data_IF_963529389474
#
_entry.id   IF_963529389474
#
_cell.length_a   1.000
_cell.length_b   1.000
_cell.length_c   1.000
_cell.angle_alpha   90.00
_cell.angle_beta   90.00
_cell.angle_gamma   90.00
#
_symmetry.space_group_name_H-M   'P 1'
#
loop_
_entity.id
_entity.type
_entity.pdbx_description
1 polymer ?
#
# COMPACT_ATOMS: atom_id res chain seq x y z
N UNK A 1 -45.65 -53.46 -39.24
CA UNK A 1 -44.63 -53.87 -38.72
C UNK A 1 -44.38 -52.35 -38.32
N UNK A 2 -43.95 -51.94 -36.39
CA UNK A 2 -44.06 -50.59 -36.13
C UNK A 2 -42.50 -50.24 -36.21
N UNK A 3 -42.43 -48.95 -35.76
CA UNK A 3 -41.32 -47.97 -35.12
C UNK A 3 -41.61 -46.78 -35.35
N UNK A 4 -42.21 -45.87 -34.46
CA UNK A 4 -41.99 -45.95 -32.66
C UNK A 4 -41.69 -43.97 -32.44
N UNK A 5 -42.52 -43.86 -31.74
CA UNK A 5 -42.40 -42.40 -31.21
C UNK A 5 -41.20 -41.78 -31.24
N UNK A 6 -40.78 -40.11 -31.29
CA UNK A 6 -40.49 -39.18 -30.27
C UNK A 6 -40.83 -38.12 -31.04
N UNK A 7 -41.76 -37.73 -29.86
CA UNK A 7 -41.91 -35.92 -29.52
C UNK A 7 -40.74 -34.88 -29.40
N UNK A 8 -40.67 -34.13 -30.26
CA UNK A 8 -39.93 -32.96 -30.39
C UNK A 8 -40.45 -32.15 -29.41
N UNK A 9 -39.79 -32.30 -27.60
CA UNK A 9 -40.67 -30.91 -26.78
C UNK A 9 -39.71 -29.97 -26.92
N UNK A 10 -40.04 -28.50 -26.89
CA UNK A 10 -39.31 -27.73 -27.03
C UNK A 10 -38.46 -27.43 -25.71
N UNK A 11 -36.98 -27.47 -25.62
CA UNK A 11 -36.42 -26.95 -24.62
C UNK A 11 -36.80 -25.67 -23.73
N UNK A 12 -37.28 -25.82 -22.62
CA UNK A 12 -37.78 -24.98 -22.16
C UNK A 12 -36.30 -23.85 -21.62
N UNK A 13 -36.53 -22.35 -21.77
CA UNK A 13 -35.55 -21.71 -21.22
C UNK A 13 -35.63 -21.34 -20.13
N UNK A 14 -34.58 -21.74 -19.31
CA UNK A 14 -34.83 -21.64 -17.82
C UNK A 14 -34.67 -19.44 -17.63
N UNK A 15 -35.10 -19.02 -16.88
CA UNK A 15 -35.23 -17.59 -16.39
C UNK A 15 -33.84 -17.71 -15.73
N UNK A 16 -32.58 -16.91 -15.95
CA UNK A 16 -31.96 -16.72 -15.48
C UNK A 16 -31.92 -15.59 -14.23
N UNK A 17 -31.65 -16.51 -13.53
CA UNK A 17 -32.10 -15.44 -11.98
C UNK A 17 -30.30 -15.02 -11.96
N UNK A 18 -31.15 -13.80 -12.52
CA UNK A 18 -30.14 -12.13 -12.38
C UNK A 18 -29.80 -11.46 -10.94
N UNK A 19 -28.49 -12.71 -10.30
CA UNK A 19 -27.98 -12.63 -8.67
C UNK A 19 -28.18 -11.05 -8.97
N UNK A 20 -28.84 -10.11 -8.27
CA UNK A 20 -27.90 -9.01 -8.18
C UNK A 20 -27.55 -8.71 -6.79
N UNK A 21 -25.73 -8.98 -7.50
CA UNK A 21 -24.68 -9.06 -6.85
C UNK A 21 -24.17 -7.27 -6.09
N UNK A 22 -24.93 -7.50 -4.51
CA UNK A 22 -24.41 -5.55 -4.80
C UNK A 22 -22.88 -5.31 -4.73
N UNK A 23 -23.00 -4.26 -5.52
CA UNK A 23 -21.85 -3.43 -5.90
C UNK A 23 -21.44 -2.62 -4.86
N UNK A 24 -20.70 -3.62 -3.95
CA UNK A 24 -19.86 -2.58 -2.66
C UNK A 24 -18.65 -1.98 -3.21
N UNK A 25 -19.25 -0.82 -3.95
CA UNK A 25 -18.22 0.11 -4.35
C UNK A 25 -17.40 0.53 -2.96
N UNK A 26 -16.33 0.61 -3.54
CA UNK A 26 -15.17 1.15 -2.49
C UNK A 26 -15.53 2.28 -2.12
N UNK A 27 -16.86 2.81 -1.61
CA UNK A 27 -16.96 3.67 -1.02
C UNK A 27 -16.25 4.26 -0.21
N UNK A 28 -14.97 5.16 -0.38
CA UNK A 28 -15.46 6.35 0.70
C UNK A 28 -16.17 6.79 1.66
N UNK A 29 -16.55 6.14 2.86
CA UNK A 29 -17.23 6.24 3.49
C UNK A 29 -17.27 7.42 4.37
N UNK A 30 -18.48 8.70 3.97
CA UNK A 30 -18.46 9.96 3.91
C UNK A 30 -18.55 10.00 5.41
N UNK A 31 -17.51 9.93 6.47
CA UNK A 31 -17.16 10.28 7.52
C UNK A 31 -18.13 12.24 7.91
N UNK A 32 -18.41 12.33 8.28
CA UNK A 32 -18.51 14.05 8.35
C UNK A 32 -17.42 14.88 8.34
N UNK A 33 -17.20 15.56 7.67
CA UNK A 33 -15.64 17.06 7.02
C UNK A 33 -15.07 16.74 8.41
N UNK A 34 -15.44 16.92 9.28
CA UNK A 34 -14.57 17.20 10.58
C UNK A 34 -13.59 15.43 11.66
N UNK A 35 -14.23 14.67 11.18
CA UNK A 35 -14.06 13.58 11.14
C UNK A 35 -13.43 12.79 10.40
N UNK A 36 -13.12 12.89 8.85
CA UNK A 36 -12.45 12.91 8.33
C UNK A 36 -10.99 13.85 8.25
N UNK A 37 -10.89 14.38 8.75
CA UNK A 37 -9.80 15.67 9.47
C UNK A 37 -8.90 14.51 10.59
N UNK A 38 -9.47 14.51 11.38
CA UNK A 38 -9.04 14.27 12.48
C UNK A 38 -8.24 12.66 12.69
N UNK A 39 -9.38 11.80 12.11
CA UNK A 39 -8.70 10.28 11.23
C UNK A 39 -7.36 10.32 10.67
N UNK A 40 -6.99 11.32 9.39
CA UNK A 40 -6.30 11.48 8.75
C UNK A 40 -5.10 12.04 9.20
N UNK A 41 -5.02 12.62 10.17
CA UNK A 41 -4.36 13.16 10.99
C UNK A 41 -3.75 12.14 12.40
N UNK A 42 -4.58 11.31 12.84
CA UNK A 42 -4.29 10.34 13.67
C UNK A 42 -3.44 9.17 12.91
N UNK A 43 -3.71 9.01 11.56
CA UNK A 43 -3.28 7.65 10.57
C UNK A 43 -1.71 8.53 10.20
N UNK A 44 -1.61 9.54 10.57
CA UNK A 44 -0.38 10.53 9.67
C UNK A 44 0.61 9.72 11.13
N UNK A 45 0.57 10.72 12.36
CA UNK A 45 0.95 10.51 13.36
C UNK A 45 1.64 9.09 13.93
N UNK A 46 0.20 7.79 13.63
CA UNK A 46 0.85 6.86 14.10
C UNK A 46 2.02 6.45 12.74
N UNK A 47 1.40 6.73 11.57
CA UNK A 47 2.80 6.03 10.43
C UNK A 47 4.03 6.57 10.31
N UNK A 48 4.08 8.00 11.05
CA UNK A 48 5.45 8.70 11.02
C UNK A 48 6.37 7.69 12.20
N UNK A 49 5.68 7.54 13.82
CA UNK A 49 6.27 6.89 14.89
C UNK A 49 6.47 5.41 14.09
N UNK A 50 5.21 4.61 13.66
CA UNK A 50 5.94 3.29 13.30
C UNK A 50 6.78 3.42 12.50
N UNK A 51 7.38 4.24 11.34
CA UNK A 51 7.93 3.70 10.41
C UNK A 51 9.30 4.31 10.81
N UNK A 52 9.44 5.59 11.91
CA UNK A 52 10.53 5.82 12.55
C UNK A 52 11.07 4.57 13.36
N UNK A 53 10.60 4.37 14.37
CA UNK A 53 10.69 3.03 15.59
C UNK A 53 11.07 2.01 15.19
N UNK A 54 10.41 1.06 14.15
CA UNK A 54 10.63 0.23 13.08
C UNK A 54 12.10 -0.04 12.66
N UNK A 55 12.68 1.06 12.02
CA UNK A 55 13.50 1.89 11.22
C UNK A 55 14.80 1.39 12.72
N UNK A 56 14.62 2.23 13.33
CA UNK A 56 15.39 2.28 14.68
C UNK A 56 15.71 0.52 15.40
N UNK A 57 14.38 -0.10 15.79
CA UNK A 57 14.45 -1.37 16.47
C UNK A 57 14.39 -2.34 15.57
N UNK A 58 14.53 -2.55 14.19
CA UNK A 58 15.49 -3.32 13.27
C UNK A 58 16.85 -3.36 13.51
N UNK A 59 17.80 -2.49 13.55
CA UNK A 59 18.62 -1.79 13.48
C UNK A 59 18.98 -2.19 14.91
N UNK A 60 18.79 -1.75 15.86
CA UNK A 60 18.86 -1.81 17.45
C UNK A 60 18.93 -3.26 18.03
N UNK A 61 17.75 -4.46 17.40
CA UNK A 61 18.00 -5.33 17.41
C UNK A 61 18.94 -6.28 16.51
N UNK A 62 19.65 -5.95 15.58
CA UNK A 62 20.51 -6.58 14.52
C UNK A 62 22.31 -5.96 15.24
N UNK A 63 22.16 -4.73 15.56
CA UNK A 63 23.87 -3.97 15.97
C UNK A 63 24.35 -3.90 17.49
N UNK A 64 23.01 -4.36 17.98
CA UNK A 64 23.43 -4.93 19.65
C UNK A 64 24.45 -6.13 20.17
N UNK A 65 25.08 -5.48 20.84
CA UNK A 65 26.56 -6.92 21.30
C UNK A 65 25.71 -7.66 22.36
N UNK A 66 25.04 -9.11 22.15
CA UNK A 66 24.81 -10.20 22.88
C UNK A 66 25.29 -11.35 22.19
N UNK A 67 25.20 -12.04 23.54
CA UNK A 67 25.95 -13.82 23.33
C UNK A 67 25.31 -14.46 22.26
N UNK A 68 23.89 -14.32 21.92
CA UNK A 68 23.65 -15.41 20.82
C UNK A 68 22.92 -13.78 20.28
N UNK A 69 22.97 -14.26 19.10
CA UNK A 69 22.03 -12.98 17.97
C UNK A 69 21.18 -14.21 17.63
N UNK A 70 19.68 -13.84 17.41
CA UNK A 70 18.36 -14.34 16.41
C UNK A 70 18.61 -14.80 15.52
N UNK A 71 17.97 -15.21 14.65
CA UNK A 71 17.61 -15.74 13.78
C UNK A 71 16.66 -14.97 12.63
N UNK A 72 17.31 -14.58 12.08
CA UNK A 72 16.20 -13.39 11.06
C UNK A 72 14.79 -14.06 10.33
N UNK A 73 15.68 -15.34 9.62
CA UNK A 73 14.05 -16.30 8.77
C UNK A 73 13.30 -16.99 10.03
N UNK A 74 13.26 -16.88 11.52
CA UNK A 74 12.88 -17.07 12.53
C UNK A 74 11.97 -16.10 12.90
N UNK A 75 12.37 -14.70 13.06
CA UNK A 75 11.64 -13.94 13.24
C UNK A 75 11.02 -12.88 11.87
N UNK A 76 11.43 -13.52 10.70
CA UNK A 76 10.31 -13.18 9.43
C UNK A 76 9.03 -14.12 9.49
N UNK A 77 9.38 -15.34 10.39
CA UNK A 77 8.49 -16.39 10.20
C UNK A 77 7.23 -15.90 11.41
N UNK A 78 7.79 -15.55 12.60
CA UNK A 78 6.57 -14.88 14.04
C UNK A 78 6.19 -13.88 13.62
N UNK A 79 6.57 -13.26 12.75
CA UNK A 79 5.57 -11.99 12.51
C UNK A 79 4.62 -12.35 11.14
N UNK A 80 5.13 -13.40 10.36
CA UNK A 80 3.76 -13.99 9.23
C UNK A 80 2.45 -13.96 10.40
N UNK A 81 3.25 -14.99 11.15
CA UNK A 81 1.96 -15.37 12.71
C UNK A 81 1.09 -14.89 13.13
N UNK A 82 2.06 -13.77 13.46
CA UNK A 82 1.28 -12.74 14.12
C UNK A 82 0.73 -12.10 13.37
N UNK A 83 1.18 -11.55 12.13
CA UNK A 83 -0.13 -10.81 11.28
C UNK A 83 -1.10 -11.47 11.12
N UNK A 84 -1.50 -13.10 10.33
CA UNK A 84 -2.32 -14.06 10.36
C UNK A 84 -3.45 -14.11 11.71
N UNK A 85 -2.86 -13.88 12.83
CA UNK A 85 -3.40 -14.30 14.06
C UNK A 85 -3.88 -12.53 14.23
N UNK A 86 -3.80 -11.93 13.97
CA UNK A 86 -4.10 -9.94 14.15
C UNK A 86 -5.61 -9.78 13.01
N UNK A 87 -4.92 -10.42 11.83
CA UNK A 87 -6.14 -10.48 10.71
C UNK A 87 -7.21 -11.55 10.79
N UNK A 88 -7.34 -12.73 11.59
CA UNK A 88 -8.08 -13.62 12.08
C UNK A 88 -8.96 -12.82 12.71
N UNK A 89 -8.28 -12.46 14.10
CA UNK A 89 -9.31 -11.78 15.09
C UNK A 89 -10.08 -10.05 14.33
N UNK A 90 -9.33 -9.69 13.04
CA UNK A 90 -10.13 -8.51 12.74
C UNK A 90 -11.07 -9.29 11.58
N UNK A 91 -10.90 -10.18 10.98
CA UNK A 91 -11.92 -10.83 9.95
C UNK A 91 -13.39 -11.20 11.22
N UNK A 92 -12.73 -12.00 12.05
CA UNK A 92 -13.59 -11.93 13.50
C UNK A 92 -14.86 -11.37 14.06
N UNK A 93 -14.17 -10.18 13.87
CA UNK A 93 -14.90 -9.00 14.39
C UNK A 93 -15.71 -8.09 13.10
N UNK A 94 -15.41 -8.16 11.93
CA UNK A 94 -16.03 -7.95 10.67
C UNK A 94 -17.29 -8.45 10.43
N UNK A 95 -17.35 -10.08 10.79
CA UNK A 95 -18.10 -11.11 10.53
C UNK A 95 -18.75 -11.80 11.69
N UNK A 96 -20.14 -11.94 11.35
CA UNK A 96 -20.55 -13.28 12.83
C UNK A 96 -19.70 -14.61 12.47
N UNK A 97 -19.48 -15.22 13.96
CA UNK A 97 -18.85 -16.48 13.81
C UNK A 97 -19.08 -17.58 12.60
N UNK A 98 -20.02 -17.79 12.68
CA UNK A 98 -21.31 -18.78 11.33
C UNK A 98 -20.79 -18.45 10.02
N UNK A 99 -20.49 -16.77 9.66
CA UNK A 99 -19.99 -16.38 8.27
C UNK A 99 -18.86 -16.08 8.36
N UNK A 100 -18.36 -16.53 9.55
CA UNK A 100 -16.50 -16.68 9.32
C UNK A 100 -16.03 -17.73 8.78
N UNK A 101 -16.07 -19.20 9.40
CA UNK A 101 -16.12 -20.18 8.59
C UNK A 101 -16.39 -20.56 7.14
N UNK A 102 -17.53 -20.08 7.05
CA UNK A 102 -17.99 -20.13 6.04
C UNK A 102 -17.07 -18.96 4.95
N UNK A 103 -16.96 -17.71 5.10
CA UNK A 103 -15.70 -16.95 4.45
C UNK A 103 -14.90 -16.95 4.26
N UNK A 104 -14.18 -17.84 5.65
CA UNK A 104 -12.59 -18.43 5.14
C UNK A 104 -12.84 -19.79 3.97
N UNK A 105 -13.72 -20.23 4.10
CA UNK A 105 -13.40 -21.66 3.01
C UNK A 105 -14.39 -21.09 1.90
N UNK A 106 -14.63 -20.69 1.45
CA UNK A 106 -15.12 -20.02 0.19
C UNK A 106 -14.42 -18.89 0.01
N UNK A 107 -13.42 -18.30 0.21
CA UNK A 107 -12.46 -17.03 0.11
C UNK A 107 -11.34 -17.74 -0.30
N UNK A 108 -10.68 -18.77 0.81
CA UNK A 108 -9.48 -19.75 0.56
C UNK A 108 -9.45 -20.74 0.14
N UNK A 109 -10.50 -21.46 0.09
CA UNK A 109 -10.74 -22.91 -0.70
C UNK A 109 -11.50 -22.88 -1.58
N UNK A 110 -12.41 -22.37 -2.34
CA UNK A 110 -13.67 -22.62 -3.14
C UNK A 110 -13.02 -21.32 -4.49
N UNK A 111 -12.45 -20.47 -4.11
CA UNK A 111 -11.58 -19.60 -5.34
C UNK A 111 -10.13 -20.08 -5.58
N UNK A 112 -9.59 -20.83 -5.93
CA UNK A 112 -8.25 -21.56 -5.69
C UNK A 112 -7.26 -20.44 -6.79
N UNK A 113 -7.86 -19.94 -7.96
CA UNK A 113 -7.27 -18.86 -8.58
C UNK A 113 -7.17 -17.60 -8.44
N UNK A 114 -7.73 -17.12 -7.34
CA UNK A 114 -7.20 -15.85 -6.62
C UNK A 114 -6.60 -16.08 -5.42
N UNK A 115 -6.89 -16.94 -4.86
CA UNK A 115 -5.48 -17.62 -3.57
C UNK A 115 -4.16 -17.70 -4.37
N UNK A 116 -4.03 -18.03 -5.71
CA UNK A 116 -2.92 -18.29 -5.99
C UNK A 116 -2.05 -17.40 -6.51
N UNK A 117 -3.03 -16.61 -6.98
CA UNK A 117 -2.87 -15.17 -7.84
C UNK A 117 -1.67 -14.21 -6.53
N UNK A 118 -2.32 -14.47 -5.22
CA UNK A 118 -2.14 -13.97 -3.94
C UNK A 118 -0.33 -14.96 -3.77
N UNK A 119 -0.45 -15.76 -3.92
CA UNK A 119 0.72 -16.72 -3.65
C UNK A 119 1.86 -16.02 -4.12
N UNK A 120 2.22 -15.03 -5.00
CA UNK A 120 3.24 -14.62 -5.67
C UNK A 120 3.48 -13.26 -4.69
N UNK A 121 3.17 -12.59 -4.49
CA UNK A 121 3.26 -11.51 -3.62
C UNK A 121 3.45 -11.36 -2.57
N UNK A 122 3.04 -12.40 -1.49
CA UNK A 122 3.41 -13.14 -0.35
C UNK A 122 4.44 -13.70 -0.35
N UNK A 123 5.22 -14.87 -1.34
CA UNK A 123 6.73 -15.53 -1.37
C UNK A 123 7.62 -14.45 -1.76
N UNK A 124 7.44 -13.00 -2.42
CA UNK A 124 8.21 -12.14 -2.67
C UNK A 124 8.68 -11.01 -1.10
N UNK A 125 7.25 -10.99 -0.25
CA UNK A 125 7.14 -10.25 0.85
C UNK A 125 8.40 -11.10 1.64
N UNK A 126 8.29 -12.55 1.57
CA UNK A 126 9.17 -13.26 2.36
C UNK A 126 10.74 -13.05 2.46
N UNK A 127 11.31 -12.90 1.43
CA UNK A 127 12.19 -12.77 0.65
C UNK A 127 12.57 -11.32 1.17
N UNK A 128 12.25 -10.50 0.91
CA UNK A 128 11.72 -9.06 0.81
C UNK A 128 12.17 -8.76 2.58
N UNK A 129 11.67 -9.20 3.82
CA UNK A 129 11.68 -9.03 4.84
C UNK A 129 12.73 -9.36 5.14
N UNK A 130 13.40 -10.68 4.89
CA UNK A 130 14.74 -11.09 5.34
C UNK A 130 16.05 -10.56 4.55
N UNK A 131 15.51 -9.82 3.75
CA UNK A 131 16.82 -9.40 2.84
C UNK A 131 16.89 -7.34 3.72
N UNK A 132 15.89 -7.19 4.13
CA UNK A 132 15.99 -6.10 5.38
C UNK A 132 16.71 -6.29 6.43
N UNK A 133 16.76 -7.66 7.01
CA UNK A 133 17.19 -7.63 8.12
C UNK A 133 18.66 -7.70 7.71
N UNK A 134 19.11 -8.43 6.91
CA UNK A 134 20.48 -8.37 6.12
C UNK A 134 20.96 -6.86 5.95
N UNK A 135 19.84 -6.13 5.34
CA UNK A 135 20.35 -5.15 5.43
C UNK A 135 20.14 -4.13 6.33
N UNK A 136 19.53 -4.28 7.37
CA UNK A 136 19.29 -3.62 8.84
C UNK A 136 21.19 -3.85 9.93
N UNK A 137 21.65 -5.29 9.26
CA UNK A 137 22.86 -5.64 10.12
C UNK A 137 24.22 -4.73 9.77
N UNK A 138 24.17 -4.70 8.04
CA UNK A 138 24.78 -4.13 7.46
C UNK A 138 25.17 -2.76 7.46
N UNK A 139 24.39 -1.72 7.19
CA UNK A 139 23.88 -0.45 7.36
C UNK A 139 23.43 -0.03 8.20
N UNK A 140 23.71 1.48 9.10
CA UNK A 140 23.12 2.34 9.72
C UNK A 140 21.95 2.88 9.51
N UNK A 141 21.10 2.57 10.69
CA UNK A 141 19.33 2.88 10.51
C UNK A 141 18.94 4.34 9.77
N UNK A 142 20.01 5.25 9.75
CA UNK A 142 19.89 6.42 8.83
C UNK A 142 19.73 6.34 7.17
N UNK A 143 21.24 5.70 6.94
CA UNK A 143 21.04 5.18 5.73
C UNK A 143 20.29 4.30 5.04
N UNK A 144 19.90 2.88 6.02
CA UNK A 144 19.05 2.29 5.73
C UNK A 144 17.41 2.72 5.48
N UNK A 145 17.13 3.73 6.28
CA UNK A 145 15.86 4.47 6.27
C UNK A 145 15.87 5.27 4.66
N UNK A 146 16.81 5.59 4.62
CA UNK A 146 16.98 6.60 3.99
C UNK A 146 16.83 5.41 1.76
N UNK A 147 17.74 4.85 2.30
CA UNK A 147 17.96 3.77 0.98
C UNK A 147 16.98 3.06 0.15
N UNK A 148 16.18 2.85 1.73
CA UNK A 148 14.84 1.67 1.10
C UNK A 148 13.68 2.77 0.76
N UNK A 149 13.87 3.75 0.52
CA UNK A 149 12.70 4.87 -0.53
C UNK A 149 13.30 4.50 -1.77
N UNK A 150 14.08 3.90 -2.24
CA UNK A 150 14.38 3.10 -3.38
C UNK A 150 13.31 2.60 -4.27
N UNK A 151 12.21 2.08 -3.23
CA UNK A 151 11.22 1.30 -3.23
C UNK A 151 10.27 1.96 -4.33
N UNK A 152 10.02 3.38 -4.09
CA UNK A 152 9.36 4.12 -4.87
C UNK A 152 10.25 4.54 -5.93
N UNK A 153 11.27 4.13 -6.64
CA UNK A 153 11.90 4.03 -8.13
C UNK A 153 11.54 3.00 -8.41
N UNK A 154 11.87 1.78 -8.07
CA UNK A 154 11.27 0.51 -8.35
C UNK A 154 9.22 0.48 -8.64
N UNK A 155 8.72 0.80 -7.50
CA UNK A 155 7.21 0.35 -7.90
C UNK A 155 6.80 1.18 -9.26
N UNK A 156 7.53 2.41 -9.52
CA UNK A 156 7.02 3.78 -10.61
C UNK A 156 7.46 2.70 -11.86
N UNK A 157 8.81 2.32 -11.75
CA UNK A 157 8.88 1.58 -12.91
C UNK A 157 7.98 0.54 -13.13
N UNK A 158 8.05 -0.73 -12.27
CA UNK A 158 6.76 -1.58 -12.16
C UNK A 158 5.37 -1.15 -12.60
N UNK A 159 4.61 -0.12 -12.36
CA UNK A 159 3.71 0.76 -12.32
C UNK A 159 3.73 0.91 -14.04
N UNK A 160 4.28 1.45 -14.63
CA UNK A 160 4.72 1.68 -15.99
C UNK A 160 4.36 0.16 -16.88
N UNK A 161 5.34 -0.99 -16.42
CA UNK A 161 5.36 -2.14 -16.86
C UNK A 161 4.20 -2.69 -17.06
N UNK A 162 3.82 -2.92 -15.80
CA UNK A 162 2.61 -3.64 -15.20
C UNK A 162 1.32 -3.29 -15.39
N UNK A 163 1.06 -2.12 -14.87
CA UNK A 163 -0.04 -1.48 -14.95
C UNK A 163 -0.43 -0.72 -16.69
N UNK A 164 0.91 -0.70 -17.32
CA UNK A 164 0.71 0.15 -18.46
C UNK A 164 0.48 1.74 -18.22
N UNK A 165 0.14 2.35 -17.39
CA UNK A 165 0.54 3.58 -17.14
C UNK A 165 1.72 4.33 -16.97
N UNK A 166 1.48 5.80 -17.66
CA UNK A 166 2.52 6.61 -17.98
C UNK A 166 2.65 8.19 -16.82
N UNK A 167 3.47 7.78 -16.47
CA UNK A 167 4.44 8.70 -15.77
C UNK A 167 4.55 10.10 -16.13
N UNK A 168 3.99 11.14 -15.64
CA UNK A 168 4.67 12.39 -16.15
C UNK A 168 6.03 13.16 -16.10
N UNK A 169 6.43 14.12 -16.60
CA UNK A 169 8.10 14.42 -16.56
C UNK A 169 8.25 14.93 -15.14
N UNK A 170 7.33 15.58 -14.10
CA UNK A 170 8.05 15.92 -12.86
C UNK A 170 8.03 14.59 -11.70
N UNK A 171 7.58 13.32 -12.48
CA UNK A 171 7.18 12.13 -11.85
C UNK A 171 8.67 11.72 -12.24
N UNK A 172 8.88 11.80 -12.90
CA UNK A 172 9.92 11.57 -13.79
C UNK A 172 11.74 11.87 -13.10
N UNK A 173 11.60 13.00 -13.18
CA UNK A 173 12.21 14.35 -12.64
C UNK A 173 12.60 13.73 -11.05
N UNK A 174 11.24 13.61 -10.39
CA UNK A 174 11.59 13.35 -8.84
C UNK A 174 12.32 12.05 -8.40
N UNK A 175 12.40 11.15 -9.80
CA UNK A 175 12.81 9.39 -9.72
C UNK A 175 14.00 9.45 -9.69
N UNK A 176 14.93 11.02 -10.46
CA UNK A 176 15.71 10.97 -10.82
C UNK A 176 16.61 11.77 -9.48
N UNK A 177 15.90 12.89 -8.75
CA UNK A 177 16.24 13.47 -7.97
C UNK A 177 16.29 12.20 -6.34
N UNK A 178 15.26 11.51 -6.51
CA UNK A 178 15.33 10.09 -5.37
C UNK A 178 16.96 9.33 -5.76
N UNK A 179 17.05 9.11 -6.93
CA UNK A 179 18.49 8.33 -6.77
C UNK A 179 19.95 9.01 -6.87
N UNK A 180 19.68 10.28 -7.21
CA UNK A 180 20.81 11.32 -6.69
C UNK A 180 21.35 11.50 -5.07
N UNK A 181 19.77 11.44 -4.46
CA UNK A 181 20.00 11.91 -2.97
C UNK A 181 20.29 10.67 -2.40
N UNK A 182 20.12 9.42 -2.60
CA UNK A 182 20.40 8.24 -2.19
C UNK A 182 21.57 7.51 -2.49
N UNK A 183 22.21 7.45 -3.79
CA UNK A 183 23.84 8.04 -4.13
C UNK A 183 24.53 8.84 -2.92
N UNK A 184 24.20 10.14 -2.65
CA UNK A 184 24.91 11.08 -1.94
C UNK A 184 25.16 10.40 -0.66
N UNK A 185 23.94 9.87 -0.03
CA UNK A 185 24.11 8.91 1.46
C UNK A 185 24.92 7.54 1.50
N UNK A 186 24.87 7.00 0.44
CA UNK A 186 25.88 6.13 0.21
C UNK A 186 27.30 5.81 0.01
N UNK A 187 27.52 7.70 -0.59
CA UNK A 187 28.61 7.62 -0.46
C UNK A 187 29.95 7.99 0.79
N UNK A 188 28.87 8.58 1.78
CA UNK A 188 29.31 8.84 3.12
C UNK A 188 29.71 7.08 3.40
N UNK A 189 28.74 6.26 3.55
CA UNK A 189 28.57 4.73 4.52
C UNK A 189 29.72 4.07 3.66
N UNK A 190 30.33 4.50 2.47
CA UNK A 190 31.73 3.55 1.68
C UNK A 190 32.60 4.73 2.15
N UNK A 191 32.92 5.53 2.18
CA UNK A 191 34.32 6.17 3.04
C UNK A 191 34.58 6.30 4.29
N UNK A 192 33.35 6.30 4.92
CA UNK A 192 33.69 6.51 6.59
C UNK A 192 34.29 4.44 7.40
N UNK A 193 35.03 4.12 7.47
CA UNK A 193 35.78 3.06 8.10
C UNK A 193 34.41 3.34 9.45
N UNK A 194 33.63 1.83 8.83
CA UNK A 194 32.25 1.53 9.60
C UNK A 194 32.81 1.53 10.98
N UNK A 195 32.33 1.72 12.05
CA UNK A 195 33.02 1.89 13.01
C UNK A 195 32.78 0.49 14.38
N UNK A 196 31.92 -0.33 13.60
CA UNK A 196 31.50 -1.55 14.24
C UNK A 196 31.88 -2.97 13.43
N UNK A 197 33.06 -3.36 14.06
CA UNK A 197 33.38 -4.99 14.30
C UNK A 197 32.39 -6.05 13.16
N UNK A 198 32.56 -6.17 11.59
CA UNK A 198 31.36 -7.26 11.05
C UNK A 198 30.51 -6.28 9.95
N UNK A 199 30.35 -4.72 9.92
CA UNK A 199 29.93 -4.16 8.88
C UNK A 199 30.34 -4.68 7.52
N UNK A 200 29.47 -4.91 6.62
CA UNK A 200 30.04 -5.23 5.50
C UNK A 200 28.71 -3.71 4.48
N UNK A 201 28.64 -3.01 4.15
CA UNK A 201 28.18 -1.64 3.56
C UNK A 201 27.49 -2.24 2.32
N UNK A 202 28.52 -2.50 1.55
CA UNK A 202 28.01 -3.37 0.05
C UNK A 202 27.17 -4.21 0.11
N UNK A 203 27.17 -5.15 1.20
CA UNK A 203 26.32 -5.96 1.14
C UNK A 203 24.87 -5.56 1.47
N UNK A 204 24.96 -4.92 2.96
CA UNK A 204 23.67 -4.30 3.15
C UNK A 204 22.93 -3.30 1.83
N UNK A 205 23.81 -2.38 1.04
CA UNK A 205 23.06 -1.50 0.08
C UNK A 205 22.61 -2.84 -0.92
N UNK A 206 23.12 -3.56 -1.26
CA UNK A 206 22.71 -4.46 -2.62
C UNK A 206 21.37 -5.74 -1.76
N UNK A 207 21.69 -5.99 -0.69
CA UNK A 207 20.19 -6.11 -0.31
C UNK A 207 19.24 -5.79 0.15
N UNK A 208 19.40 -4.30 0.59
CA UNK A 208 18.18 -3.46 0.41
C UNK A 208 17.74 -2.82 -1.50
N UNK A 209 18.44 -2.70 -2.11
CA UNK A 209 18.41 -2.71 -3.67
C UNK A 209 17.42 -3.53 -4.25
N UNK A 210 17.92 -5.00 -3.91
CA UNK A 210 17.15 -6.04 -3.97
C UNK A 210 15.29 -5.84 -3.61
N UNK A 211 15.61 -5.83 -2.00
CA UNK A 211 14.51 -5.92 -1.39
C UNK A 211 13.04 -4.53 -2.20
N UNK A 212 14.02 -3.30 -2.28
CA UNK A 212 13.21 -2.60 -3.12
C UNK A 212 13.11 -3.02 -4.16
N UNK A 213 13.06 -3.67 -4.92
CA UNK A 213 13.01 -4.09 -6.21
C UNK A 213 11.62 -5.30 -5.79
N UNK A 214 12.37 -5.88 -5.61
CA UNK A 214 11.24 -7.03 -4.74
C UNK A 214 9.56 -6.27 -4.38
N UNK A 215 10.04 -5.48 -3.05
CA UNK A 215 8.69 -4.61 -2.92
C UNK A 215 8.05 -3.72 -3.84
N UNK A 216 8.81 -3.15 -5.16
CA UNK A 216 8.03 -2.79 -5.86
C UNK A 216 7.39 -3.64 -6.73
N UNK A 217 8.10 -4.71 -7.74
CA UNK A 217 7.29 -5.97 -7.77
C UNK A 217 5.68 -6.13 -6.79
N UNK A 218 6.17 -6.36 -5.80
CA UNK A 218 4.80 -7.11 -5.16
C UNK A 218 3.65 -6.45 -4.84
N UNK A 219 3.89 -5.36 -4.63
CA UNK A 219 3.37 -4.01 -4.45
C UNK A 219 2.31 -3.71 -5.31
N UNK A 220 3.08 -3.56 -6.50
CA UNK A 220 2.42 -3.44 -7.85
C UNK A 220 1.50 -4.35 -8.85
N UNK A 221 1.88 -5.71 -8.50
CA UNK A 221 0.97 -6.72 -8.71
C UNK A 221 0.31 -7.50 -7.52
N UNK A 222 0.36 -7.04 -6.39
CA UNK A 222 -1.03 -7.25 -5.36
C UNK A 222 -1.69 -6.01 -5.86
N UNK A 223 -1.22 -4.95 -5.99
CA UNK A 223 -2.51 -3.88 -6.52
C UNK A 223 -3.44 -4.18 -7.67
N UNK A 224 -2.91 -4.41 -8.72
CA UNK A 224 -3.59 -4.94 -9.77
C UNK A 224 -4.04 -6.59 -9.40
N UNK A 225 -4.32 -7.31 -8.57
CA UNK A 225 -4.93 -8.61 -7.92
C UNK A 225 -5.65 -7.87 -7.06
N UNK A 226 -5.70 -6.41 -6.53
CA UNK A 226 -7.00 -5.76 -5.77
C UNK A 226 -8.09 -5.48 -6.54
N UNK A 227 -7.60 -4.95 -7.86
CA UNK A 227 -8.66 -4.34 -8.52
C UNK A 227 -9.15 -5.22 -9.21
N UNK A 228 -8.88 -6.35 -9.72
CA UNK A 228 -9.15 -7.10 -10.52
C UNK A 228 -10.19 -8.27 -9.99
N UNK A 229 -10.44 -8.19 -8.46
CA UNK A 229 -11.22 -9.10 -7.93
C UNK A 229 -12.33 -8.38 -7.15
N UNK A 230 -13.63 -9.36 -6.45
CA UNK A 230 -14.33 -9.13 -6.13
C UNK A 230 -13.97 -8.20 -4.58
N UNK A 231 -14.83 -7.68 -4.06
CA UNK A 231 -14.95 -7.38 -2.91
C UNK A 231 -14.49 -7.94 -1.44
N UNK A 232 -13.34 -8.25 -1.26
CA UNK A 232 -13.00 -8.76 -0.54
C UNK A 232 -12.02 -8.46 0.71
N UNK A 233 -12.44 -8.29 1.97
CA UNK A 233 -12.08 -7.67 3.21
C UNK A 233 -10.16 -7.34 2.53
N UNK A 234 -9.64 -6.41 3.30
CA UNK A 234 -8.15 -6.48 2.75
C UNK A 234 -7.62 -7.31 4.41
N UNK A 235 -8.39 -7.67 5.39
CA UNK A 235 -8.13 -8.50 6.31
C UNK A 235 -8.01 -9.79 5.58
N UNK A 236 -8.92 -10.64 5.05
CA UNK A 236 -8.94 -11.77 4.47
C UNK A 236 -7.91 -11.86 3.41
N UNK A 237 -7.84 -10.58 2.62
CA UNK A 237 -6.30 -11.09 1.82
C UNK A 237 -4.89 -10.96 1.92
N UNK A 238 -5.02 -10.63 3.58
CA UNK A 238 -3.95 -10.74 4.26
C UNK A 238 -3.78 -12.42 4.82
N UNK A 239 -5.04 -12.63 5.10
CA UNK A 239 -5.08 -14.19 6.16
C UNK A 239 -4.92 -14.97 4.22
N UNK A 240 -5.32 -14.85 3.18
CA UNK A 240 -4.78 -15.64 2.21
C UNK A 240 -3.74 -15.40 1.86
N UNK A 241 -2.74 -14.46 2.17
CA UNK A 241 -1.53 -14.02 1.96
C UNK A 241 -0.66 -15.27 3.11
N UNK A 242 -0.93 -15.33 4.27
CA UNK A 242 -0.68 -15.80 5.32
C UNK A 242 -0.84 -17.15 5.08
N UNK A 243 -1.66 -18.19 4.24
CA UNK A 243 -1.41 -19.50 4.07
C UNK A 243 -0.59 -19.62 3.33
N UNK A 244 0.42 -18.91 2.36
CA UNK A 244 1.26 -19.22 1.62
C UNK A 244 2.93 -18.56 2.32
N UNK A 245 2.67 -17.56 3.30
CA UNK A 245 3.57 -16.92 3.53
C UNK A 245 4.08 -17.68 4.81
N UNK A 246 3.33 -18.27 5.47
CA UNK A 246 3.72 -18.62 6.88
C UNK A 246 4.90 -20.33 6.55
N UNK A 247 3.68 -20.92 5.22
CA UNK A 247 4.46 -22.28 5.28
C UNK A 247 6.21 -22.15 4.31
N UNK A 248 5.96 -20.53 3.29
CA UNK A 248 7.09 -20.58 2.79
C UNK A 248 8.46 -19.79 3.76
N UNK A 249 8.03 -19.04 4.74
CA UNK A 249 8.83 -18.72 5.57
C UNK A 249 9.62 -20.00 6.33
N UNK A 250 8.89 -20.66 6.78
CA UNK A 250 9.22 -22.03 7.96
C UNK A 250 10.51 -22.85 6.96
N UNK A 251 9.79 -22.72 5.25
CA UNK A 251 11.01 -23.13 5.01
C UNK A 251 12.06 -22.53 4.73
N UNK A 252 12.04 -21.11 4.61
CA UNK A 252 13.17 -20.93 4.95
C UNK A 252 14.25 -20.94 5.68
N UNK A 253 13.90 -21.46 7.16
CA UNK A 253 14.19 -21.87 8.20
C UNK A 253 15.00 -22.33 8.00
N UNK A 254 13.91 -23.83 7.15
CA UNK A 254 15.08 -25.14 7.11
C UNK A 254 16.05 -24.78 6.07
N UNK A 255 15.94 -23.99 5.02
CA UNK A 255 16.93 -23.71 4.18
C UNK A 255 18.05 -23.75 4.21
N UNK A 256 18.07 -22.02 5.24
CA UNK A 256 19.11 -21.37 5.72
C UNK A 256 19.71 -21.74 7.15
N UNK A 257 18.64 -21.43 7.89
CA UNK A 257 19.27 -22.09 9.24
C UNK A 257 19.10 -23.22 9.97
N UNK A 258 18.64 -24.30 9.41
CA UNK A 258 18.44 -25.69 10.08
C UNK A 258 19.20 -26.33 10.63
N UNK A 259 20.76 -26.12 10.65
CA UNK A 259 22.20 -26.23 11.53
C UNK A 259 21.69 -25.91 13.14
N UNK A 260 21.64 -24.12 12.78
CA UNK A 260 21.03 -23.23 14.17
C UNK A 260 20.14 -23.74 14.75
N UNK A 261 18.94 -23.65 14.28
CA UNK A 261 17.99 -24.03 14.55
C UNK A 261 17.77 -25.90 15.39
N UNK A 262 17.96 -26.22 14.52
CA UNK A 262 18.46 -28.25 15.29
C UNK A 262 19.35 -28.16 16.45
N UNK A 263 20.46 -27.53 16.44
CA UNK A 263 21.18 -27.17 17.58
C UNK A 263 20.81 -26.25 19.16
N UNK A 264 20.43 -25.29 19.10
CA UNK A 264 19.97 -24.43 19.54
C UNK A 264 18.44 -24.55 20.30
N UNK A 265 17.42 -24.43 18.79
CA UNK A 265 16.47 -24.39 18.92
C UNK A 265 15.43 -22.91 18.23
N UNK A 266 14.51 -23.23 18.00
CA UNK A 266 13.90 -22.14 17.01
C UNK A 266 13.69 -20.63 17.67
N UNK A 267 14.09 -20.34 19.19
CA UNK A 267 13.78 -19.38 19.85
C UNK A 267 15.60 -18.71 19.94
N UNK A 268 16.20 -19.49 19.46
CA UNK A 268 17.62 -19.24 19.96
C UNK A 268 18.63 -17.37 19.53
N UNK A 269 18.43 -16.74 20.72
CA UNK A 269 18.65 -15.36 20.85
C UNK A 269 17.59 -14.71 20.75
N UNK A 270 16.51 -14.85 20.95
CA UNK A 270 14.96 -14.18 21.43
C UNK A 270 14.98 -13.57 22.91
N UNK A 271 15.14 -12.10 22.79
CA UNK A 271 14.47 -11.93 24.10
C UNK A 271 13.18 -10.87 23.30
N UNK A 272 13.23 -9.69 24.76
CA UNK A 272 11.78 -9.00 24.71
C UNK A 272 12.20 -7.75 23.72
N UNK A 273 13.69 -7.25 23.16
CA UNK A 273 13.76 -6.37 22.43
C UNK A 273 13.34 -7.19 20.89
N UNK A 274 13.87 -8.66 20.46
CA UNK A 274 13.81 -9.30 19.36
C UNK A 274 11.99 -9.66 19.37
N UNK A 275 11.30 -10.12 20.24
CA UNK A 275 9.84 -10.18 20.28
C UNK A 275 9.26 -8.58 20.57
N UNK A 276 9.80 -7.87 20.71
CA UNK A 276 8.94 -6.10 20.25
C UNK A 276 9.46 -5.71 18.80
N UNK A 277 10.24 -6.16 18.07
CA UNK A 277 10.55 -6.09 16.84
C UNK A 277 9.77 -6.64 15.86
N UNK A 278 9.92 -7.92 16.21
CA UNK A 278 8.45 -8.89 15.63
C UNK A 278 7.35 -7.99 15.93
N UNK A 279 6.68 -7.86 16.78
CA UNK A 279 5.55 -7.33 17.20
C UNK A 279 5.63 -6.00 16.33
N UNK A 280 6.12 -5.18 16.72
CA UNK A 280 6.26 -3.95 15.60
C UNK A 280 6.37 -4.18 14.39
N UNK A 281 7.44 -5.21 14.21
CA UNK A 281 6.72 -5.38 12.45
C UNK A 281 5.46 -5.72 11.74
N UNK A 282 5.03 -7.07 12.51
CA UNK A 282 3.59 -6.98 11.84
C UNK A 282 2.92 -6.09 12.14
N UNK A 283 2.38 -5.23 12.97
CA UNK A 283 1.35 -4.12 13.00
C UNK A 283 1.87 -2.79 11.99
N UNK A 284 3.13 -2.98 11.69
CA UNK A 284 3.11 -2.19 10.78
C UNK A 284 2.90 -2.49 9.50
N UNK A 285 3.09 -3.52 9.33
CA UNK A 285 2.80 -4.39 7.67
C UNK A 285 1.06 -3.80 7.62
N UNK A 286 0.55 -4.76 8.70
CA UNK A 286 -0.75 -4.03 8.42
C UNK A 286 -1.34 -2.74 8.76
N UNK A 287 -0.45 -1.77 9.09
CA UNK A 287 -0.60 -0.34 8.97
C UNK A 287 -0.39 0.36 7.78
N UNK A 288 0.51 -0.04 6.97
CA UNK A 288 0.24 -0.13 5.55
C UNK A 288 -0.82 0.15 5.00
N UNK A 289 -1.52 -1.40 4.84
CA UNK A 289 -2.82 -1.44 4.20
C UNK A 289 -4.04 -0.33 4.67
N UNK A 290 -4.39 -0.03 6.31
CA UNK A 290 -5.00 0.57 6.48
C UNK A 290 -4.91 1.94 6.09
N UNK A 291 -3.58 2.81 5.85
CA UNK A 291 -3.27 3.58 5.05
C UNK A 291 -3.58 3.73 3.87
N UNK A 292 -3.63 2.70 3.16
CA UNK A 292 -3.98 2.74 2.01
C UNK A 292 -5.64 2.95 1.61
N UNK A 293 -6.12 2.34 3.03
CA UNK A 293 -7.91 2.41 2.82
C UNK A 293 -7.92 3.46 3.00
N UNK A 294 -8.15 4.53 4.10
CA UNK A 294 -8.44 5.73 4.80
C UNK A 294 -7.50 6.99 4.91
N UNK A 295 -6.27 6.68 4.28
CA UNK A 295 -5.30 7.77 4.12
C UNK A 295 -5.27 8.17 2.78
N UNK A 296 -4.73 9.15 2.09
CA UNK A 296 -4.55 9.73 0.58
C UNK A 296 -2.85 9.58 0.30
N UNK A 297 -2.41 9.00 -0.30
CA UNK A 297 -0.95 8.47 -0.69
C UNK A 297 -0.15 9.72 0.19
N UNK A 298 -0.60 10.95 -0.32
CA UNK A 298 0.00 11.89 -0.09
C UNK A 298 0.20 11.99 1.60
N UNK A 299 -0.52 11.53 2.74
CA UNK A 299 -0.03 11.54 3.83
C UNK A 299 1.10 10.49 4.82
N UNK A 300 0.96 9.40 3.91
CA UNK A 300 1.55 8.22 3.86
C UNK A 300 3.31 8.77 3.16
N UNK A 301 3.62 9.77 2.92
CA UNK A 301 4.84 10.21 1.49
C UNK A 301 5.38 11.00 2.75
N UNK A 302 4.22 12.11 3.35
CA UNK A 302 4.48 13.02 4.73
C UNK A 302 4.87 12.47 6.02
N UNK A 303 4.19 11.28 6.25
CA UNK A 303 4.73 10.49 7.21
C UNK A 303 6.14 9.91 7.50
N UNK A 304 6.59 9.22 5.76
CA UNK A 304 7.79 9.01 5.70
C UNK A 304 8.98 10.24 5.49
N UNK A 305 8.74 11.03 5.05
CA UNK A 305 9.60 11.88 5.06
C UNK A 305 9.87 12.50 6.54
N UNK A 306 8.79 12.83 7.71
CA UNK A 306 8.83 12.99 8.90
C UNK A 306 9.66 11.90 9.28
N UNK A 307 9.64 10.77 9.12
CA UNK A 307 10.06 9.48 9.98
C UNK A 307 11.52 9.09 9.46
N UNK A 308 12.07 9.78 8.45
CA UNK A 308 13.58 9.81 7.85
C UNK A 308 14.08 10.92 8.75
N UNK A 309 13.88 11.86 8.89
CA UNK A 309 13.97 13.19 10.08
C UNK A 309 14.23 12.17 11.31
N UNK A 310 12.94 11.74 11.99
CA UNK A 310 13.08 10.93 13.55
C UNK A 310 14.04 10.26 13.18
N UNK A 311 14.19 9.76 12.50
CA UNK A 311 15.08 8.15 12.68
C UNK A 311 16.64 8.41 12.35
N UNK A 312 16.80 9.69 11.21
CA UNK A 312 18.12 10.36 11.62
C UNK A 312 18.75 11.00 12.84
N UNK A 313 18.00 11.43 13.91
CA UNK A 313 17.94 12.49 15.01
C UNK A 313 18.34 11.36 15.64
N UNK A 314 17.14 9.75 16.18
CA UNK A 314 17.30 8.80 16.37
C UNK A 314 18.55 7.97 16.47
N UNK A 315 19.09 8.50 15.63
CA UNK A 315 20.35 7.40 14.91
C UNK A 315 21.60 7.99 15.38
N UNK A 316 20.97 9.53 15.46
CA UNK A 316 22.44 10.06 16.37
C UNK A 316 22.44 9.63 18.07
N UNK A 317 21.57 10.07 18.55
CA UNK A 317 21.08 9.55 19.80
C UNK A 317 21.26 8.20 19.95
N UNK A 318 20.76 7.35 19.85
CA UNK A 318 20.79 5.72 19.63
C UNK A 318 22.20 4.77 19.23
N UNK A 319 23.08 5.62 18.35
CA UNK A 319 24.11 4.77 17.89
C UNK A 319 25.36 5.51 17.41
N UNK A 320 25.48 6.49 18.19
CA UNK A 320 26.60 7.70 17.92
C UNK A 320 26.93 8.44 16.42
N UNK A 321 25.68 8.41 15.56
CA UNK A 321 25.66 8.63 14.13
C UNK A 321 25.90 10.07 13.96
N UNK A 322 27.03 10.57 13.23
CA UNK A 322 27.36 11.78 12.89
C UNK A 322 27.21 11.68 11.04
N UNK A 323 25.94 12.37 11.11
CA UNK A 323 25.42 13.00 9.71
C UNK A 323 26.14 13.90 9.46
N UNK A 324 26.81 13.31 8.28
CA UNK A 324 27.71 14.36 7.25
C UNK A 324 27.08 15.30 6.63
N UNK A 325 27.51 16.91 5.86
CA UNK A 325 26.86 17.74 5.09
C UNK A 325 26.57 16.91 3.44
N UNK A 326 26.82 15.94 2.91
CA UNK A 326 26.56 14.91 2.10
C UNK A 326 24.99 14.39 2.02
N UNK A 327 25.73 13.58 3.30
CA UNK A 327 24.12 12.78 3.89
C UNK A 327 23.26 13.94 4.18
N UNK A 328 23.22 14.53 4.66
CA UNK A 328 21.91 15.83 5.22
C UNK A 328 21.57 17.09 3.24
N UNK A 329 22.49 16.61 2.53
CA UNK A 329 21.75 17.04 1.43
C UNK A 329 21.47 15.62 1.00
N UNK A 330 21.68 15.07 0.47
CA UNK A 330 21.04 13.57 0.41
C UNK A 330 20.05 13.42 0.75
N UNK A 331 19.44 13.30 1.86
CA UNK A 331 18.51 12.89 2.61
C UNK A 331 17.45 13.95 2.45
N UNK A 332 17.68 15.33 2.32
CA UNK A 332 17.12 16.33 1.91
C UNK A 332 16.32 16.30 0.38
N UNK A 333 17.27 15.95 -0.62
CA UNK A 333 17.03 15.78 -1.89
C UNK A 333 15.89 14.17 -1.87
N UNK A 334 15.94 13.28 -1.17
CA UNK A 334 14.78 12.07 -1.01
C UNK A 334 14.12 12.83 -0.20
N UNK A 335 13.60 13.29 0.45
CA UNK A 335 12.57 13.86 1.33
C UNK A 335 11.92 14.99 0.14
N UNK A 336 12.49 15.79 -0.69
CA UNK A 336 11.87 16.38 -1.69
C UNK A 336 11.49 15.94 -2.67
N UNK A 337 12.07 14.87 -3.16
CA UNK A 337 11.82 14.06 -4.31
C UNK A 337 10.36 13.12 -4.37
N UNK A 338 10.55 12.73 -2.54
CA UNK A 338 8.81 11.77 -2.16
C UNK A 338 7.54 12.98 -2.04
N UNK A 339 8.05 13.82 -1.83
CA UNK A 339 6.92 15.40 -2.23
C UNK A 339 6.86 15.51 -3.58
N UNK A 340 7.54 15.54 -4.16
CA UNK A 340 7.42 16.03 -5.85
C UNK A 340 6.62 14.93 -6.23
N UNK A 341 7.01 13.93 -6.27
CA UNK A 341 6.24 12.66 -7.02
C UNK A 341 4.87 12.74 -6.33
N UNK A 342 4.31 12.60 -4.75
CA UNK A 342 3.45 12.64 -4.64
C UNK A 342 2.50 13.52 -5.16
N UNK A 343 3.05 15.31 -4.90
CA UNK A 343 1.69 16.09 -5.64
C UNK A 343 1.40 15.87 -6.96
N UNK A 344 2.19 15.25 -7.64
CA UNK A 344 1.16 15.55 -9.19
C UNK A 344 0.36 14.19 -8.90
N UNK A 345 0.58 13.34 -8.23
CA UNK A 345 -0.73 12.01 -8.15
C UNK A 345 -2.12 12.95 -7.71
N UNK A 346 -1.63 13.66 -6.91
CA UNK A 346 -2.83 14.35 -6.28
C UNK A 346 -4.20 15.68 -7.23
N UNK A 347 -2.78 16.17 -7.53
CA UNK A 347 -3.22 17.43 -8.69
C UNK A 347 -4.09 16.68 -9.75
N UNK A 348 -3.50 15.56 -11.04
CA UNK A 348 -4.61 14.96 -11.30
C UNK A 348 -6.07 14.25 -10.98
N UNK A 349 -5.46 13.72 -9.26
CA UNK A 349 -7.16 13.87 -8.85
C UNK A 349 -8.00 14.79 -8.56
N UNK A 350 -7.74 15.78 -8.25
CA UNK A 350 -8.37 17.37 -7.72
C UNK A 350 -8.97 17.57 -8.90
N UNK A 351 -7.55 17.57 -9.92
CA UNK A 351 -8.70 17.99 -11.43
C UNK A 351 -9.44 17.00 -12.32
N UNK A 352 -9.24 15.46 -12.07
CA UNK A 352 -10.24 15.00 -12.73
C UNK A 352 -11.23 14.81 -11.91
N UNK A 353 -11.72 15.07 -10.07
CA UNK A 353 -12.85 15.38 -9.55
C UNK A 353 -13.49 16.80 -9.84
N UNK A 354 -12.32 18.10 -9.84
CA UNK A 354 -13.30 19.37 -10.43
C UNK A 354 -13.94 19.09 -12.06
N UNK A 355 -13.06 18.19 -13.43
CA UNK A 355 -13.83 18.15 -14.11
C UNK A 355 -15.17 17.09 -14.34
N UNK A 356 -14.66 15.85 -13.29
CA UNK A 356 -16.23 15.12 -13.02
C UNK A 356 -17.82 16.43 -12.24
N UNK A 357 -17.08 17.03 -11.50
CA UNK A 357 -18.04 18.21 -10.88
C UNK A 357 -18.90 19.07 -11.73
N UNK A 358 -17.58 19.44 -12.69
CA UNK A 358 -18.17 20.37 -13.81
C UNK A 358 -19.23 19.56 -14.78
N UNK A 359 -18.45 18.59 -15.35
CA UNK A 359 -19.65 17.62 -16.29
C UNK A 359 -20.62 17.29 -16.06
N UNK A 360 -20.63 17.25 -14.21
CA UNK A 360 -21.84 16.57 -13.74
C UNK A 360 -22.99 18.39 -13.76
N UNK A 361 -22.68 18.95 -13.74
CA UNK A 361 -23.44 20.33 -13.27
C UNK A 361 -23.66 20.61 -15.01
N UNK A 362 -23.00 20.58 -15.73
CA UNK A 362 -23.28 20.85 -17.27
C UNK A 362 -24.88 19.68 -17.91
N UNK A 363 -24.38 18.35 -17.49
CA UNK A 363 -25.28 17.54 -17.96
C UNK A 363 -26.67 17.49 -16.68
N UNK A 364 -26.68 17.84 -15.96
CA UNK A 364 -27.81 18.72 -15.21
C UNK A 364 -28.17 19.80 -15.45
N UNK A 365 -27.44 20.70 -15.59
CA UNK A 365 -27.95 22.02 -16.87
C UNK A 365 -28.85 22.06 -17.52
N UNK A 366 -28.43 20.87 -18.93
CA UNK A 366 -29.02 20.27 -19.88
C UNK A 366 -30.26 19.63 -19.77
N UNK A 367 -30.31 18.67 -18.82
CA UNK A 367 -31.07 17.93 -18.51
C UNK A 367 -32.54 18.25 -17.79
N UNK A 368 -31.89 19.71 -16.91
CA UNK A 368 -32.98 20.62 -16.61
C UNK A 368 -33.61 21.71 -17.35
N UNK A 369 -32.75 21.66 -18.53
CA UNK A 369 -33.51 22.30 -19.60
C UNK A 369 -34.35 21.50 -20.60
N UNK A 370 -33.80 20.45 -20.90
CA UNK A 370 -35.34 19.33 -21.47
C UNK A 370 -36.52 19.00 -20.49
N UNK A 371 -36.12 18.79 -19.56
CA UNK A 371 -37.91 18.92 -18.46
C UNK A 371 -38.18 20.19 -18.64
N UNK A 372 -37.55 21.22 -18.59
CA UNK A 372 -38.35 22.36 -18.80
C UNK A 372 -38.77 22.55 -19.97
N UNK A 373 -38.15 22.05 -21.23
CA UNK A 373 -39.08 22.41 -22.32
C UNK A 373 -40.29 21.30 -22.77
N UNK A 374 -40.30 20.03 -21.91
CA UNK A 374 -41.23 19.09 -21.83
C UNK A 374 -42.39 19.68 -21.17
N UNK A 375 -42.06 20.84 -19.47
CA UNK A 375 -43.10 20.92 -18.79
C UNK A 375 -43.42 22.46 -18.73
N UNK A 376 -42.75 23.25 -19.76
CA UNK A 376 -43.62 24.24 -20.41
C UNK A 376 -44.71 24.45 -20.98
N UNK A 377 -45.18 25.26 -20.67
CA UNK A 377 -46.92 25.59 -21.49
C UNK A 377 -46.57 25.83 -22.73
N UNK A 378 -46.67 25.20 -24.14
CA UNK A 378 -46.24 25.88 -25.78
C UNK A 378 -47.21 27.25 -25.51
N UNK A 379 -46.73 28.56 -25.85
CA UNK A 379 -46.85 29.64 -26.34
C UNK A 379 -48.39 29.33 -27.26
N UNK A 380 -49.48 29.68 -26.56
CA UNK A 380 -50.72 29.87 -27.35
C UNK A 380 -50.43 31.00 -28.37
N UNK A 381 -50.97 30.63 -29.85
CA UNK A 381 -51.33 31.77 -30.77
C UNK A 381 -52.42 32.21 -30.36
N UNK A 382 -52.21 33.33 -30.07
CA UNK A 382 -53.75 34.62 -29.81
C UNK A 382 -53.19 35.75 -30.86
N UNK A 383 -54.13 35.41 -31.93
CA UNK A 383 -54.36 36.36 -32.69
C UNK A 383 -54.88 38.00 -32.52
N UNK A 384 -53.52 38.74 -33.46
CA UNK A 384 -53.67 39.82 -33.71
C UNK A 384 -54.86 40.83 -33.05
N UNK A 385 -54.30 41.46 -31.96
CA UNK A 385 -54.78 43.01 -31.92
C UNK A 385 -53.95 43.53 -30.32
N UNK A 386 -53.09 44.62 -30.74
CA UNK A 386 -52.51 45.60 -30.11
C UNK A 386 -52.58 45.57 -28.69
N UNK A 387 -51.27 45.80 -27.50
CA UNK A 387 -50.80 46.61 -27.24
C UNK A 387 -49.19 46.87 -26.94
N UNK A 388 -48.56 47.95 -27.07
CA UNK A 388 -47.68 48.43 -27.06
C UNK A 388 -46.87 48.65 -26.14
N UNK A 389 -45.23 48.48 -26.10
CA UNK A 389 -44.00 48.63 -25.32
C UNK A 389 -44.24 48.21 -24.09
N UNK A 390 -42.43 48.25 -23.02
CA UNK A 390 -41.58 48.70 -24.01
C UNK A 390 -40.66 47.56 -23.96
N UNK A 391 -39.64 47.86 -24.57
CA UNK A 391 -38.09 46.89 -24.41
C UNK A 391 -37.16 47.67 -23.22
N UNK A 392 -36.66 46.82 -22.35
CA UNK A 392 -35.68 47.15 -21.56
C UNK A 392 -34.68 45.58 -21.80
N UNK A 393 -33.49 45.82 -22.25
CA UNK A 393 -32.06 45.92 -22.53
C UNK A 393 -31.73 45.95 -21.17
N UNK A 394 -31.19 45.18 -20.30
CA UNK A 394 -29.45 45.23 -19.63
C UNK A 394 -29.59 44.36 -18.34
N UNK A 395 -28.25 44.08 -18.68
CA UNK A 395 -27.63 43.56 -17.34
C UNK A 395 -27.91 41.81 -17.00
N UNK A 396 -27.18 41.20 -17.30
CA UNK A 396 -26.41 40.25 -16.86
C UNK A 396 -24.98 40.52 -16.29
N UNK A 397 -24.46 41.09 -15.06
CA UNK A 397 -23.38 40.80 -14.48
C UNK A 397 -23.91 40.51 -13.05
N UNK A 398 -23.71 39.58 -12.54
CA UNK A 398 -22.47 38.88 -11.03
C UNK A 398 -22.63 37.72 -11.59
#
# INVERSE_FOLDING_TARGET
>A
MPIGDADEKPLLHSPAVKIMVPRVSIGREQTAAGSSSKMKTTILVWLTLQNSIHTLLIRYSRAREVEAMFVSTVAVFLTEVIKCLICLFLVLQEETPRRFFSALKSQIVEQPGDTIKVCIPAMIYIVQNNLFYVAASHLDAATFMITSQLKIFTAAIFTVIILRRSLNRTQWFALGVLFVGVSLVQLQTTGAASHLAGQRPVIGFTAVVIACCLSGFAGIYFEKILKGAAPVSLWMRNVQMSVFSIPASFFAIYMQDSETVAKYGLLYGFDSIVWLTVLWYGIGGLSVAVCIKYADNIAKNFATSVAIILSTIGSVFLFDFVPSLSFLLGASLVIFSIFLYSSHSSMVHALSRFRSDVLKRETFSVAVSHLWRLVAPRPVAVGSNALILPRMDKAFDF
#
